data_IF_620776735471
#
_entry.id   IF_620776735471
#
_cell.length_a   1.000
_cell.length_b   1.000
_cell.length_c   1.000
_cell.angle_alpha   90.00
_cell.angle_beta   90.00
_cell.angle_gamma   90.00
#
_symmetry.space_group_name_H-M   'P 1'
#
loop_
_entity.id
_entity.type
_entity.pdbx_description
1 polymer ?
#
# COMPACT_ATOMS: atom_id res chain seq x y z
N UNK A 1 28.60 -31.68 42.24
CA UNK A 1 27.17 -31.07 41.44
C UNK A 1 27.53 -30.09 41.11
N UNK A 2 28.00 -28.82 41.37
CA UNK A 2 28.08 -27.66 40.78
C UNK A 2 28.56 -27.46 39.44
N UNK A 3 29.39 -28.25 39.01
CA UNK A 3 30.30 -28.10 37.83
C UNK A 3 28.95 -28.52 36.35
N UNK A 4 27.75 -29.49 36.80
CA UNK A 4 26.57 -29.91 35.98
C UNK A 4 25.86 -28.62 36.15
N UNK A 5 25.72 -27.98 37.00
CA UNK A 5 24.59 -27.04 37.13
C UNK A 5 25.13 -25.96 36.43
N UNK A 6 26.03 -25.25 36.37
CA UNK A 6 26.60 -23.96 35.42
C UNK A 6 26.68 -24.36 34.03
N UNK A 7 27.11 -25.73 33.43
CA UNK A 7 27.35 -25.98 31.63
C UNK A 7 25.88 -25.65 31.13
N UNK A 8 25.07 -26.47 32.28
CA UNK A 8 23.21 -25.90 32.36
C UNK A 8 22.70 -24.86 31.70
N UNK A 9 23.02 -24.37 32.60
CA UNK A 9 22.67 -22.46 32.76
C UNK A 9 23.70 -22.04 31.27
N UNK A 10 24.89 -22.44 31.01
CA UNK A 10 25.35 -21.72 30.15
C UNK A 10 25.08 -22.44 28.93
N UNK A 11 24.66 -24.06 28.45
CA UNK A 11 24.26 -23.66 27.31
C UNK A 11 22.32 -23.49 27.38
N UNK A 12 22.04 -23.32 28.11
CA UNK A 12 20.34 -22.45 28.21
C UNK A 12 20.66 -20.85 27.62
N UNK A 13 21.23 -20.72 27.94
CA UNK A 13 21.45 -18.88 27.68
C UNK A 13 22.22 -19.22 26.30
N UNK A 14 23.09 -19.34 25.66
CA UNK A 14 23.39 -19.57 24.25
C UNK A 14 22.47 -20.05 23.48
N UNK A 15 21.38 -21.24 23.65
CA UNK A 15 20.42 -21.51 22.64
C UNK A 15 19.41 -20.38 22.71
N UNK A 16 19.18 -19.72 23.88
CA UNK A 16 18.14 -18.73 23.81
C UNK A 16 18.49 -17.57 23.11
N UNK A 17 19.89 -17.01 23.58
CA UNK A 17 20.32 -15.69 22.42
C UNK A 17 20.31 -16.14 21.22
N UNK A 18 20.81 -17.58 20.35
CA UNK A 18 20.32 -18.03 19.52
C UNK A 18 18.87 -17.86 18.43
N UNK A 19 18.13 -18.23 19.98
CA UNK A 19 16.55 -18.87 19.05
C UNK A 19 15.95 -17.10 18.93
N UNK A 20 16.89 -15.77 19.88
CA UNK A 20 16.23 -14.76 19.82
C UNK A 20 16.77 -14.07 18.50
N UNK A 21 18.33 -14.08 18.21
CA UNK A 21 19.02 -13.65 16.66
C UNK A 21 18.46 -14.47 15.41
N UNK A 22 17.44 -15.39 15.86
CA UNK A 22 16.40 -16.13 14.01
C UNK A 22 15.35 -15.49 14.30
N UNK A 23 14.85 -14.82 15.18
CA UNK A 23 13.30 -14.32 15.31
C UNK A 23 13.20 -12.68 14.31
N UNK A 24 14.46 -12.40 14.30
CA UNK A 24 14.69 -10.81 13.65
C UNK A 24 15.04 -10.66 11.83
N UNK A 25 13.98 -11.95 11.18
CA UNK A 25 13.87 -11.71 9.68
C UNK A 25 12.58 -11.45 9.57
N UNK A 26 12.52 -10.15 9.51
CA UNK A 26 11.97 -9.56 8.99
C UNK A 26 12.07 -9.47 7.29
N UNK A 27 11.01 -10.69 6.51
CA UNK A 27 10.73 -10.25 5.69
C UNK A 27 10.53 -9.01 4.47
N UNK A 28 11.05 -8.67 3.77
CA UNK A 28 10.78 -7.65 3.22
C UNK A 28 9.89 -8.29 1.96
N UNK A 29 8.15 -7.73 2.46
CA UNK A 29 7.24 -8.36 1.33
C UNK A 29 7.85 -7.48 0.22
N UNK A 30 8.13 -7.65 -1.28
CA UNK A 30 7.51 -7.33 -2.51
C UNK A 30 6.31 -7.50 -2.90
N UNK A 31 5.44 -6.46 -3.47
CA UNK A 31 4.27 -6.47 -4.14
C UNK A 31 4.70 -6.09 -5.75
N UNK A 32 3.66 -6.78 -6.09
CA UNK A 32 3.61 -6.83 -7.60
C UNK A 32 2.44 -5.96 -8.10
N UNK A 33 2.68 -5.17 -8.87
CA UNK A 33 1.31 -4.56 -9.27
C UNK A 33 0.66 -4.43 -11.10
N UNK A 34 -0.71 -5.26 -11.77
CA UNK A 34 -0.26 -5.05 -13.10
C UNK A 34 -0.44 -3.22 -12.89
N UNK A 35 -0.21 -2.95 -13.82
CA UNK A 35 -0.75 -0.95 -14.34
C UNK A 35 -2.02 -1.33 -14.66
N UNK A 36 -2.84 -0.78 -14.66
CA UNK A 36 -4.42 -0.66 -15.18
C UNK A 36 -5.29 -2.01 -14.27
N UNK A 37 -4.61 -2.75 -13.30
CA UNK A 37 -5.51 -4.27 -12.67
C UNK A 37 -5.65 -4.81 -14.22
N UNK A 38 -6.81 -5.55 -14.81
CA UNK A 38 -7.22 -6.48 -15.32
C UNK A 38 -7.83 -5.44 -16.74
N UNK A 39 -7.70 -3.98 -16.79
CA UNK A 39 -7.49 -3.27 -18.24
C UNK A 39 -6.34 -2.69 -18.54
N UNK A 40 -5.26 -3.25 -17.93
CA UNK A 40 -3.68 -3.45 -18.00
C UNK A 40 -3.63 -1.94 -18.85
N UNK A 41 -2.07 -2.05 -20.05
CA UNK A 41 -1.56 -0.66 -19.83
C UNK A 41 -1.85 -0.27 -21.17
N UNK A 42 -3.46 0.31 -20.99
CA UNK A 42 -4.34 0.52 -22.22
C UNK A 42 -5.18 1.92 -22.08
N UNK A 43 -5.37 2.79 -23.44
CA UNK A 43 -6.10 3.97 -23.85
C UNK A 43 -7.31 3.69 -23.20
N UNK A 44 -8.15 5.19 -22.41
CA UNK A 44 -9.52 5.39 -21.75
C UNK A 44 -9.69 4.96 -19.90
N UNK A 45 -8.56 4.43 -19.99
CA UNK A 45 -8.58 4.17 -18.05
C UNK A 45 -7.92 5.36 -17.16
N UNK A 46 -8.37 5.34 -16.13
CA UNK A 46 -8.15 6.58 -15.70
C UNK A 46 -6.96 5.98 -14.70
N UNK A 47 -6.11 6.25 -14.70
CA UNK A 47 -4.77 5.92 -14.54
C UNK A 47 -4.16 6.42 -12.83
N UNK A 48 -5.12 7.71 -12.31
CA UNK A 48 -4.91 8.61 -11.65
C UNK A 48 -5.89 7.76 -10.55
N UNK A 49 -6.59 7.58 -10.17
CA UNK A 49 -7.65 6.66 -9.66
C UNK A 49 -6.90 5.21 -9.65
N UNK A 50 -6.18 4.59 -10.42
CA UNK A 50 -5.80 3.09 -10.55
C UNK A 50 -4.26 3.79 -9.23
N UNK A 51 -3.85 4.49 -10.04
CA UNK A 51 -2.55 5.02 -8.86
C UNK A 51 -2.96 5.00 -7.15
N UNK A 52 -3.99 5.62 -6.54
CA UNK A 52 -4.48 6.59 -5.77
C UNK A 52 -4.82 5.06 -4.60
N UNK A 53 -4.89 3.95 -5.25
CA UNK A 53 -5.50 2.64 -4.70
C UNK A 53 -4.50 2.19 -3.65
N UNK A 54 -3.49 2.02 -4.01
CA UNK A 54 -1.65 1.21 -3.60
C UNK A 54 -0.98 2.38 -2.99
N UNK A 55 -0.69 1.31 -2.01
CA UNK A 55 0.66 1.94 -1.32
C UNK A 55 2.20 1.74 -1.89
N UNK A 56 2.82 1.88 -2.45
CA UNK A 56 3.99 1.50 -3.33
C UNK A 56 5.06 1.82 -2.13
N UNK A 57 6.07 1.08 -1.85
CA UNK A 57 6.93 1.04 -1.42
C UNK A 57 8.69 0.54 -2.12
N UNK A 58 9.63 1.10 -1.61
CA UNK A 58 11.19 0.37 -2.54
C UNK A 58 10.95 -1.69 -2.36
N UNK A 59 11.24 -1.73 -3.58
CA UNK A 59 11.15 -3.52 -3.79
C UNK A 59 9.82 -3.64 -4.31
N UNK A 60 8.65 -3.05 -4.46
CA UNK A 60 7.65 -3.48 -5.03
C UNK A 60 8.18 -3.05 -6.85
N UNK A 61 7.72 -3.88 -8.04
CA UNK A 61 7.59 -4.19 -8.83
C UNK A 61 6.04 -3.73 -9.63
N UNK A 62 5.91 -2.69 -10.67
CA UNK A 62 4.63 -2.34 -11.42
C UNK A 62 5.23 -3.49 -13.14
N UNK A 63 4.09 -4.06 -13.21
CA UNK A 63 4.32 -4.48 -14.63
C UNK A 63 3.47 -3.87 -15.37
N UNK A 64 3.92 -3.68 -17.15
CA UNK A 64 3.15 -2.71 -17.93
C UNK A 64 2.62 -3.98 -19.46
N UNK A 65 1.75 -4.09 -18.95
CA UNK A 65 1.19 -5.32 -20.30
C UNK A 65 0.32 -4.46 -21.14
N UNK A 66 0.81 -4.92 -22.38
CA UNK A 66 0.33 -4.30 -23.45
C UNK A 66 0.81 -4.40 -24.85
N UNK A 67 -0.10 -4.54 -26.11
CA UNK A 67 0.94 -4.66 -27.32
C UNK A 67 1.85 -4.00 -27.39
N UNK A 68 3.19 -4.45 -27.72
CA UNK A 68 4.08 -4.23 -28.43
C UNK A 68 4.20 -3.37 -29.65
N UNK A 69 4.81 -2.32 -29.10
CA UNK A 69 4.57 -1.04 -30.77
C UNK A 69 3.18 -0.58 -30.58
N UNK A 70 2.23 -0.94 -29.95
CA UNK A 70 1.05 -0.19 -30.09
C UNK A 70 1.30 0.55 -28.53
N UNK A 71 1.67 0.63 -27.94
CA UNK A 71 2.44 1.36 -26.47
C UNK A 71 3.76 1.01 -26.29
N UNK A 72 4.33 1.99 -24.92
CA UNK A 72 5.19 1.59 -24.56
C UNK A 72 5.43 2.67 -23.06
N UNK A 73 5.98 2.55 -22.26
CA UNK A 73 5.59 2.76 -21.03
C UNK A 73 7.14 3.55 -20.57
N UNK A 74 7.02 4.78 -20.34
CA UNK A 74 8.75 5.94 -20.87
C UNK A 74 8.98 6.36 -18.66
N UNK A 75 9.62 5.56 -17.97
CA UNK A 75 10.20 6.32 -16.83
C UNK A 75 10.47 8.06 -17.00
N UNK A 76 9.94 8.99 -16.81
CA UNK A 76 10.54 10.46 -17.28
C UNK A 76 10.89 11.26 -16.48
N UNK A 77 10.99 12.33 -16.21
CA UNK A 77 10.98 13.45 -15.44
C UNK A 77 9.88 14.14 -15.01
N UNK A 78 9.61 15.01 -14.35
CA UNK A 78 8.05 15.70 -13.96
C UNK A 78 8.05 16.67 -15.10
N UNK A 79 8.88 17.17 -15.43
CA UNK A 79 8.37 18.36 -16.76
C UNK A 79 8.11 17.61 -18.22
N UNK A 80 8.73 16.80 -18.32
CA UNK A 80 8.73 15.66 -19.39
C UNK A 80 7.06 14.97 -19.42
N UNK A 81 6.57 14.58 -18.36
CA UNK A 81 5.38 14.07 -17.92
C UNK A 81 4.74 15.30 -18.15
N UNK A 82 4.80 16.56 -17.57
CA UNK A 82 3.93 17.24 -17.78
C UNK A 82 3.85 17.76 -19.48
N UNK A 83 4.97 17.49 -20.19
CA UNK A 83 4.54 18.40 -21.49
C UNK A 83 4.42 16.93 -22.50
N UNK A 84 4.39 16.32 -22.16
CA UNK A 84 3.90 14.82 -23.09
C UNK A 84 5.31 15.12 -24.19
N UNK A 85 6.01 15.27 -23.69
CA UNK A 85 7.23 15.38 -24.83
C UNK A 85 8.48 15.01 -24.53
N UNK A 86 8.46 13.91 -25.03
CA UNK A 86 9.59 12.88 -24.77
C UNK A 86 11.09 13.31 -25.72
N UNK A 87 11.02 14.48 -26.07
CA UNK A 87 12.68 14.58 -26.51
C UNK A 87 13.58 15.25 -25.62
N UNK A 88 13.30 14.88 -24.19
CA UNK A 88 14.47 15.31 -23.38
C UNK A 88 13.62 14.28 -22.13
N UNK A 89 14.62 14.42 -21.54
CA UNK A 89 14.35 13.93 -20.00
C UNK A 89 13.52 12.58 -19.71
N UNK A 90 13.95 11.61 -20.66
CA UNK A 90 13.68 10.39 -20.12
C UNK A 90 14.48 9.56 -19.44
N UNK A 91 14.32 8.79 -18.75
CA UNK A 91 15.10 8.33 -17.35
C UNK A 91 15.56 6.45 -17.62
N UNK A 92 14.12 6.23 -18.30
CA UNK A 92 14.23 4.42 -19.04
C UNK A 92 13.15 4.61 -19.29
N UNK A 93 13.07 3.41 -20.25
CA UNK A 93 12.47 2.99 -21.82
C UNK A 93 12.25 1.35 -21.08
N UNK A 94 10.84 1.14 -21.75
CA UNK A 94 10.00 0.10 -21.44
C UNK A 94 9.02 -0.64 -22.64
N UNK A 95 9.93 -1.12 -23.71
CA UNK A 95 8.62 -1.38 -25.40
C UNK A 95 8.46 -2.69 -25.27
N UNK A 96 9.17 -3.66 -24.45
CA UNK A 96 8.12 -5.15 -24.38
C UNK A 96 7.31 -5.99 -24.53
N UNK A 97 6.15 -5.01 -23.96
CA UNK A 97 4.60 -5.20 -23.66
C UNK A 97 4.29 -6.13 -23.12
N UNK A 98 5.59 -6.50 -22.42
CA UNK A 98 5.31 -7.18 -21.00
C UNK A 98 6.78 -7.03 -19.68
N UNK A 99 5.93 -5.46 -19.41
CA UNK A 99 7.79 -5.38 -18.33
C UNK A 99 7.83 -4.82 -17.19
N UNK A 100 8.50 -5.47 -16.63
CA UNK A 100 8.75 -5.65 -15.16
C UNK A 100 9.57 -4.03 -14.29
N UNK A 101 8.84 -3.37 -13.96
CA UNK A 101 9.64 -1.92 -13.03
C UNK A 101 9.68 -2.16 -11.70
N UNK A 102 10.68 -2.34 -11.42
CA UNK A 102 11.31 -2.72 -9.64
C UNK A 102 11.59 -0.91 -9.47
N UNK A 103 10.88 -1.09 -8.39
CA UNK A 103 10.97 0.36 -7.30
C UNK A 103 11.66 0.78 -6.95
N UNK A 104 12.62 0.99 -7.25
CA UNK A 104 14.21 0.71 -6.10
C UNK A 104 14.65 2.19 -5.04
N UNK A 105 14.02 3.13 -5.06
CA UNK A 105 14.57 4.28 -4.44
C UNK A 105 12.91 4.83 -4.22
N UNK A 106 12.77 5.27 -3.01
CA UNK A 106 12.33 6.73 -2.41
C UNK A 106 12.00 7.60 -2.86
N UNK A 107 11.27 7.22 -3.96
CA UNK A 107 10.46 8.67 -5.03
C UNK A 107 9.52 8.75 -5.43
N UNK A 108 9.19 10.16 -5.78
CA UNK A 108 7.63 9.64 -6.58
C UNK A 108 8.43 9.37 -8.11
N UNK A 109 7.56 8.59 -8.90
CA UNK A 109 7.84 7.90 -10.42
C UNK A 109 6.64 8.99 -11.36
N UNK A 110 6.98 8.71 -12.64
CA UNK A 110 6.54 9.65 -13.35
C UNK A 110 6.34 8.67 -15.25
N UNK A 111 5.15 7.92 -15.17
CA UNK A 111 5.09 7.03 -16.52
C UNK A 111 4.50 7.53 -17.60
N UNK A 112 4.87 7.52 -18.51
CA UNK A 112 3.87 8.13 -19.79
C UNK A 112 4.06 6.80 -20.65
N UNK A 113 3.10 6.96 -22.05
CA UNK A 113 3.15 6.32 -23.45
C UNK A 113 3.62 7.77 -24.31
N UNK A 114 4.86 7.19 -25.28
CA UNK A 114 4.95 8.46 -25.82
C UNK A 114 4.73 8.10 -27.24
N UNK A 115 3.48 6.96 -27.75
CA UNK A 115 2.80 6.84 -28.86
C UNK A 115 2.34 8.12 -28.61
N UNK A 116 1.59 8.62 -29.79
CA UNK A 116 1.07 10.46 -30.47
C UNK A 116 0.06 10.29 -29.74
N UNK A 117 -0.35 10.75 -29.28
CA UNK A 117 -1.91 11.55 -28.63
C UNK A 117 -1.90 10.45 -26.91
N UNK A 118 -1.23 9.50 -26.61
CA UNK A 118 -1.29 8.45 -25.92
C UNK A 118 -1.27 9.04 -24.24
N UNK A 119 -0.03 10.05 -24.28
CA UNK A 119 0.24 10.53 -23.05
C UNK A 119 -0.85 11.75 -22.95
N UNK A 120 -1.00 12.78 -23.46
CA UNK A 120 -2.26 13.33 -23.45
C UNK A 120 -3.32 13.07 -23.81
N UNK A 121 -3.91 11.94 -24.18
CA UNK A 121 -4.94 11.31 -24.05
C UNK A 121 -5.34 10.30 -22.68
N UNK A 122 -4.51 10.53 -21.82
CA UNK A 122 -4.67 10.29 -20.35
C UNK A 122 -3.91 8.59 -20.02
N UNK A 123 -2.93 8.12 -20.73
CA UNK A 123 -1.79 7.00 -20.67
C UNK A 123 -0.75 7.82 -20.02
N UNK A 124 -0.97 8.47 -18.68
CA UNK A 124 0.37 8.54 -18.00
C UNK A 124 -0.30 8.56 -16.73
N UNK A 125 0.50 8.63 -15.83
CA UNK A 125 0.58 8.58 -14.11
C UNK A 125 1.88 9.01 -13.17
N UNK A 126 1.64 8.72 -12.14
CA UNK A 126 2.27 9.25 -11.14
C UNK A 126 2.22 8.61 -10.12
N UNK A 127 3.30 7.66 -9.45
CA UNK A 127 3.63 7.10 -8.12
C UNK A 127 4.46 7.62 -7.31
N UNK A 128 4.23 8.30 -5.78
CA UNK A 128 5.14 8.23 -4.83
C UNK A 128 5.50 6.58 -4.09
N UNK A 129 6.48 6.36 -3.85
CA UNK A 129 7.43 5.12 -3.31
C UNK A 129 7.77 5.39 -2.36
N UNK A 130 7.52 4.88 -1.40
CA UNK A 130 8.18 5.10 0.27
C UNK A 130 9.22 4.11 0.57
N UNK A 131 9.78 4.64 1.44
CA UNK A 131 10.66 3.85 2.14
C UNK A 131 10.14 1.93 2.71
N UNK A 132 11.46 0.98 2.36
CA UNK A 132 11.16 -0.35 2.15
C UNK A 132 9.75 -0.58 3.56
N UNK A 133 8.58 -1.34 3.22
CA UNK A 133 7.69 -1.61 4.41
C UNK A 133 8.46 -2.47 5.13
N UNK A 134 8.89 -2.36 6.60
CA UNK A 134 9.08 -2.48 7.38
C UNK A 134 7.62 -3.41 8.48
N UNK A 135 6.57 -3.58 8.20
CA UNK A 135 5.67 -3.94 9.02
C UNK A 135 4.45 -4.95 8.85
N UNK A 136 4.86 -5.37 9.98
CA UNK A 136 3.53 -6.56 9.60
C UNK A 136 2.66 -5.82 10.62
N UNK A 137 0.80 -5.56 9.91
CA UNK A 137 0.31 -5.13 10.36
C UNK A 137 -0.21 -4.63 11.59
N UNK A 138 -0.41 -3.15 11.64
CA UNK A 138 -1.26 -2.39 12.67
C UNK A 138 -1.47 -1.02 11.76
N UNK A 139 -2.79 -1.10 10.91
CA UNK A 139 -3.52 -0.04 10.50
C UNK A 139 -3.78 0.67 11.97
N UNK A 140 -2.89 1.98 11.74
CA UNK A 140 -3.37 2.93 12.83
C UNK A 140 -3.77 4.24 12.06
N UNK A 141 -4.86 4.07 12.01
CA UNK A 141 -6.05 4.96 11.91
C UNK A 141 -5.92 6.20 12.26
N UNK A 142 -4.68 7.33 12.12
CA UNK A 142 -4.52 8.48 12.36
C UNK A 142 -5.46 9.19 12.09
N UNK A 143 -6.51 9.68 13.27
CA UNK A 143 -7.37 10.28 13.32
C UNK A 143 -6.93 11.95 12.63
N UNK A 144 -6.88 12.36 12.14
CA UNK A 144 -6.70 14.09 11.94
C UNK A 144 -7.85 14.65 11.71
N UNK A 145 -8.60 15.13 13.15
CA UNK A 145 -9.65 15.84 13.49
C UNK A 145 -9.45 16.91 11.91
N UNK A 146 -10.84 17.22 11.85
CA UNK A 146 -11.33 18.29 10.32
C UNK A 146 -10.97 19.51 10.79
N UNK A 147 -10.46 20.51 10.28
CA UNK A 147 -10.40 22.15 10.89
C UNK A 147 -11.80 22.49 10.95
N UNK A 148 -12.24 22.72 12.03
CA UNK A 148 -13.39 23.18 12.45
C UNK A 148 -13.65 24.63 11.51
N UNK A 149 -14.76 24.00 10.43
CA UNK A 149 -15.09 25.33 9.91
C UNK A 149 -16.36 25.87 10.62
N UNK A 150 -16.35 27.61 10.62
CA UNK A 150 -17.15 28.40 11.47
C UNK A 150 -18.46 28.71 10.65
N UNK A 151 -19.84 28.34 11.21
CA UNK A 151 -20.90 28.46 10.66
C UNK A 151 -21.04 29.62 10.72
N UNK A 152 -21.95 30.05 9.29
CA UNK A 152 -22.66 31.16 8.61
C UNK A 152 -23.72 30.98 9.08
N UNK A 153 -24.57 32.33 9.23
CA UNK A 153 -25.86 32.03 9.72
C UNK A 153 -27.05 31.42 9.48
N UNK A 154 -28.52 30.80 10.17
CA UNK A 154 -29.28 30.36 9.05
C UNK A 154 -30.39 31.25 9.10
N UNK A 155 -30.91 30.62 7.64
CA UNK A 155 -32.31 31.33 7.15
C UNK A 155 -33.04 30.91 8.05
N UNK A 156 -33.98 31.50 8.39
CA UNK A 156 -34.99 31.90 9.35
C UNK A 156 -36.38 31.04 8.68
N UNK A 157 -37.18 29.89 9.06
CA UNK A 157 -38.72 29.76 9.22
C UNK A 157 -39.10 28.28 9.73
N UNK A 158 -39.90 28.25 10.37
CA UNK A 158 -39.97 27.24 11.65
C UNK A 158 -41.01 26.35 11.32
N UNK A 159 -41.19 24.96 12.54
CA UNK A 159 -41.69 24.37 13.02
C UNK A 159 -42.66 23.29 12.33
N UNK A 160 -42.60 21.91 12.61
CA UNK A 160 -43.51 21.52 13.60
C UNK A 160 -42.96 19.67 13.63
N UNK A 161 -42.27 19.61 14.79
CA UNK A 161 -43.04 19.28 15.94
C UNK A 161 -43.57 17.10 16.20
N UNK A 162 -43.60 16.43 17.27
CA UNK A 162 -43.85 15.82 17.95
C UNK A 162 -43.27 14.54 17.31
N UNK A 163 -42.65 13.16 18.14
CA UNK A 163 -42.70 13.03 19.51
C UNK A 163 -41.89 11.84 19.62
N UNK A 164 -41.62 11.07 20.85
CA UNK A 164 -41.44 9.62 21.81
C UNK A 164 -40.46 8.76 21.43
N UNK A 165 -39.63 8.61 22.43
CA UNK A 165 -39.16 7.77 23.51
C UNK A 165 -39.96 6.68 23.90
N UNK A 166 -39.91 5.09 24.14
CA UNK A 166 -39.56 4.76 25.53
C UNK A 166 -38.67 3.57 25.29
N UNK A 167 -37.15 3.72 26.33
CA UNK A 167 -36.99 2.41 27.20
C UNK A 167 -37.89 1.43 27.49
N UNK A 168 -36.25 0.02 27.09
CA UNK A 168 -36.42 -0.64 27.71
C UNK A 168 -35.19 -1.55 28.42
N UNK A 169 -35.52 -1.81 28.85
CA UNK A 169 -34.41 -2.22 30.28
C UNK A 169 -34.34 -3.87 30.07
N UNK A 170 -32.88 -4.43 30.25
CA UNK A 170 -32.95 -5.94 30.84
C UNK A 170 -31.58 -6.33 30.25
N UNK A 171 -30.42 -6.59 31.12
CA UNK A 171 -30.26 -7.21 32.14
C UNK A 171 -29.31 -8.68 31.10
N UNK A 172 -27.64 -8.62 32.14
CA UNK A 172 -26.54 -9.57 32.12
C UNK A 172 -26.94 -10.61 31.82
N UNK A 173 -25.97 -11.13 30.86
CA UNK A 173 -25.47 -13.06 31.04
C UNK A 173 -24.00 -12.51 30.62
N UNK A 174 -23.05 -13.08 32.01
CA UNK A 174 -21.94 -13.59 31.68
C UNK A 174 -21.47 -15.03 31.46
N UNK A 175 -20.55 -15.71 30.31
CA UNK A 175 -19.89 -16.54 30.35
C UNK A 175 -19.42 -17.10 28.93
N UNK A 176 -17.85 -17.65 28.64
CA UNK A 176 -17.10 -17.75 29.53
C UNK A 176 -15.66 -18.06 28.22
N UNK A 177 -14.66 -17.42 29.21
CA UNK A 177 -13.69 -17.63 28.47
C UNK A 177 -13.11 -18.91 27.90
N UNK A 178 -12.17 -19.30 27.11
CA UNK A 178 -11.15 -20.02 26.92
C UNK A 178 -11.06 -21.54 26.41
N UNK A 179 -9.91 -21.51 25.76
CA UNK A 179 -9.67 -22.76 24.97
C UNK A 179 -9.86 -22.69 23.60
N UNK A 180 -8.42 -23.10 22.91
CA UNK A 180 -8.43 -24.08 21.21
C UNK A 180 -7.72 -22.78 19.95
N UNK A 181 -7.41 -22.32 19.77
CA UNK A 181 -6.13 -23.27 19.19
C UNK A 181 -5.04 -23.22 19.39
N UNK A 182 -4.43 -24.68 20.11
CA UNK A 182 -3.21 -24.99 20.36
C UNK A 182 -3.50 -26.60 19.15
N UNK A 183 -3.42 -26.12 18.55
CA UNK A 183 -3.75 -27.64 17.16
C UNK A 183 -2.77 -27.22 15.80
N UNK A 184 -1.61 -27.30 16.07
CA UNK A 184 -0.92 -27.90 14.13
C UNK A 184 0.36 -27.75 14.84
N UNK A 185 1.12 -28.74 15.56
CA UNK A 185 2.36 -29.04 15.89
C UNK A 185 2.58 -30.42 16.07
N UNK A 186 2.25 -31.05 15.19
CA UNK A 186 2.82 -32.33 14.35
C UNK A 186 2.67 -32.89 13.33
N UNK A 187 3.68 -32.22 12.37
CA UNK A 187 4.16 -33.28 10.87
C UNK A 187 5.18 -33.26 10.75
#
# INVERSE_FOLDING_TARGET
>A
MEETQVLKCCSSFTIILIMISLGFFHGTNSETYTVGDEEEWDSGINYLTWSERYNFSMGDVLVFKYVAGQHNAYEVTEATYKSCDASTGVLAKYESGDDQVPLTEEKQYWFICTIAGHCLGGMRFTIDVKGASTAPGTNTTKGGSPPEMEPSPPPTNPDKDFASRPQGMGSYCLVAFGAIVILQIVS
#
